data_IF_464944638681
#
_entry.id   IF_464944638681
#
_cell.length_a   1.000
_cell.length_b   1.000
_cell.length_c   1.000
_cell.angle_alpha   90.00
_cell.angle_beta   90.00
_cell.angle_gamma   90.00
#
_symmetry.space_group_name_H-M   'P 1'
#
loop_
_entity.id
_entity.type
_entity.pdbx_description
1 polymer ?
#
# COMPACT_ATOMS: atom_id res chain seq x y z
N UNK A 1 1.50 25.86 8.63
CA UNK A 1 1.03 25.23 8.03
C UNK A 1 1.35 25.68 6.22
N UNK A 2 1.99 24.15 5.90
CA UNK A 2 2.56 24.04 4.74
C UNK A 2 1.70 23.46 3.72
N UNK A 3 1.12 24.24 2.90
CA UNK A 3 0.14 24.02 1.62
C UNK A 3 1.33 23.26 0.71
N UNK A 4 1.16 22.05 0.01
CA UNK A 4 1.53 21.74 -0.99
C UNK A 4 0.50 21.06 -2.21
N UNK A 5 0.58 22.23 -3.26
CA UNK A 5 -0.38 21.91 -4.31
C UNK A 5 0.51 20.39 -5.30
N UNK A 6 -0.12 19.59 -4.89
CA UNK A 6 -0.24 18.22 -6.57
C UNK A 6 -0.34 18.87 -7.73
N UNK A 7 -0.03 20.29 -8.21
CA UNK A 7 0.23 20.49 -9.63
C UNK A 7 -1.38 20.93 -10.46
N UNK A 8 -3.09 20.73 -9.65
CA UNK A 8 -3.85 20.38 -10.32
C UNK A 8 -4.67 21.51 -9.40
N UNK A 9 -4.13 22.50 -8.49
CA UNK A 9 -4.79 23.80 -7.53
C UNK A 9 -5.92 23.24 -6.45
N UNK A 10 -6.04 21.75 -6.44
CA UNK A 10 -6.93 21.85 -5.40
C UNK A 10 -6.29 21.22 -4.05
N UNK A 11 -6.84 22.18 -2.95
CA UNK A 11 -6.09 22.27 -1.73
C UNK A 11 -6.72 21.11 -0.81
N UNK A 12 -5.84 20.27 -0.51
CA UNK A 12 -6.46 19.07 0.67
C UNK A 12 -6.05 19.75 2.39
N UNK A 13 -7.11 19.14 3.09
CA UNK A 13 -7.23 19.21 4.12
C UNK A 13 -6.47 17.85 5.18
N UNK A 14 -5.10 17.85 6.06
CA UNK A 14 -4.51 17.05 6.52
C UNK A 14 -5.51 16.42 7.04
N UNK A 15 -6.29 15.01 7.26
CA UNK A 15 -7.43 14.41 8.30
C UNK A 15 -6.40 13.77 9.25
N UNK A 16 -5.19 13.10 9.07
CA UNK A 16 -4.21 12.20 9.76
C UNK A 16 -2.99 12.29 9.06
N UNK A 17 -2.55 11.33 10.08
CA UNK A 17 -0.80 11.49 9.64
C UNK A 17 -0.74 9.82 9.85
N UNK A 18 -0.09 8.58 9.04
CA UNK A 18 0.27 7.95 8.95
C UNK A 18 1.83 7.53 9.11
N UNK A 19 2.32 6.53 9.92
CA UNK A 19 3.80 6.45 9.77
C UNK A 19 3.77 5.13 9.57
N UNK A 20 4.58 4.95 8.55
CA UNK A 20 4.75 3.50 8.07
C UNK A 20 6.36 3.16 8.14
N UNK A 21 6.81 1.85 8.85
CA UNK A 21 8.36 2.17 8.94
C UNK A 21 8.68 1.07 7.76
N UNK A 22 8.04 1.09 7.20
CA UNK A 22 8.62 0.54 5.84
C UNK A 22 8.49 1.16 4.76
N UNK A 23 7.88 2.07 4.47
CA UNK A 23 8.33 2.81 3.33
C UNK A 23 9.55 4.32 3.45
N UNK A 24 10.32 4.54 2.74
CA UNK A 24 11.36 5.35 2.75
C UNK A 24 10.77 6.61 1.94
N UNK A 25 10.13 7.38 2.22
CA UNK A 25 9.38 8.59 1.73
C UNK A 25 8.19 8.99 1.59
N UNK A 26 7.93 10.11 1.69
CA UNK A 26 6.79 10.59 1.83
C UNK A 26 5.20 10.53 0.82
N UNK A 27 4.14 10.21 1.48
CA UNK A 27 2.62 10.00 0.42
C UNK A 27 1.81 10.36 1.12
N UNK A 28 1.05 10.96 0.00
CA UNK A 28 -0.41 11.87 0.43
C UNK A 28 -1.57 10.40 0.14
N UNK A 29 -2.33 10.05 1.20
CA UNK A 29 -3.63 9.27 0.74
C UNK A 29 -4.68 10.45 0.72
N UNK A 30 -5.44 10.34 -0.74
CA UNK A 30 -6.66 10.98 -1.07
C UNK A 30 -7.83 9.92 -1.15
N UNK A 31 -9.24 10.00 -0.90
CA UNK A 31 -10.17 9.42 -1.24
C UNK A 31 -10.09 9.60 -2.87
N UNK A 32 -10.43 8.26 -3.55
CA UNK A 32 -10.29 7.64 -5.02
C UNK A 32 -11.18 8.48 -5.90
N UNK A 33 -12.20 8.85 -5.14
CA UNK A 33 -13.66 9.86 -6.13
C UNK A 33 -13.05 10.86 -6.48
N UNK A 34 -12.24 11.79 -5.40
CA UNK A 34 -11.54 12.78 -5.30
C UNK A 34 -10.28 13.11 -6.35
N UNK A 35 -9.82 12.23 -6.54
CA UNK A 35 -8.53 11.68 -7.39
C UNK A 35 -9.34 11.97 -8.59
N UNK A 36 -10.14 10.89 -9.03
CA UNK A 36 -10.70 10.75 -10.17
C UNK A 36 -11.32 12.04 -10.76
N UNK A 37 -11.80 12.17 -9.83
CA UNK A 37 -12.31 14.27 -11.07
C UNK A 37 -11.24 15.06 -11.08
N UNK A 38 -10.19 15.50 -10.19
CA UNK A 38 -9.05 16.00 -10.41
C UNK A 38 -8.36 15.47 -11.56
N UNK A 39 -8.42 14.31 -12.07
CA UNK A 39 -7.46 13.74 -13.05
C UNK A 39 -8.12 13.69 -14.22
N UNK A 40 -9.30 13.98 -13.79
CA UNK A 40 -10.17 13.87 -15.38
C UNK A 40 -10.43 12.23 -15.76
N UNK A 41 -10.71 11.12 -14.66
CA UNK A 41 -10.78 10.09 -15.31
C UNK A 41 -12.16 9.60 -15.16
N UNK A 42 -12.32 8.89 -16.09
CA UNK A 42 -13.83 8.16 -15.95
C UNK A 42 -13.93 7.30 -15.36
N UNK A 43 -15.59 7.48 -13.98
CA UNK A 43 -15.97 6.55 -12.90
C UNK A 43 -15.66 5.16 -13.01
N UNK A 44 -15.03 4.66 -13.88
CA UNK A 44 -14.52 3.00 -14.21
C UNK A 44 -13.58 2.34 -14.20
N UNK A 45 -12.39 3.57 -13.89
CA UNK A 45 -11.06 3.10 -14.30
C UNK A 45 -10.61 2.89 -13.05
N UNK A 46 -10.16 1.85 -12.48
CA UNK A 46 -9.25 1.30 -11.42
C UNK A 46 -8.09 1.08 -12.05
N UNK A 47 -6.64 1.85 -11.34
CA UNK A 47 -5.25 1.44 -12.08
C UNK A 47 -4.76 0.72 -11.31
N UNK A 48 -5.03 0.30 -9.89
CA UNK A 48 -4.47 -0.43 -7.99
C UNK A 48 -5.45 -1.15 -8.19
N UNK A 49 -5.97 -2.46 -7.70
CA UNK A 49 -6.52 -2.76 -7.15
C UNK A 49 -5.54 -4.01 -6.16
N UNK A 50 -6.15 -3.95 -4.40
CA UNK A 50 -5.19 -4.70 -3.74
C UNK A 50 -6.57 -5.64 -2.95
N UNK A 51 -5.94 -6.64 -2.92
CA UNK A 51 -6.88 -7.98 -2.56
C UNK A 51 -6.32 -8.25 -1.19
N UNK A 52 -7.31 -8.39 -0.51
CA UNK A 52 -6.97 -8.77 0.97
C UNK A 52 -7.10 -10.70 1.03
N UNK A 53 -6.30 -11.06 0.72
CA UNK A 53 -7.27 -12.74 0.92
C UNK A 53 -7.20 -13.43 2.62
N UNK A 54 -8.03 -14.51 2.85
CA UNK A 54 -8.69 -14.73 4.28
C UNK A 54 -6.89 -15.67 4.55
N UNK A 55 -6.50 -15.55 5.78
CA UNK A 55 -5.70 -16.75 5.82
C UNK A 55 -5.98 -17.69 5.35
N UNK A 56 -4.88 -18.61 5.30
CA UNK A 56 -4.91 -20.17 4.83
C UNK A 56 -5.99 -20.58 3.73
N UNK A 57 -6.45 -19.23 2.82
CA UNK A 57 -7.15 -19.74 1.73
C UNK A 57 -6.52 -19.41 0.46
N UNK A 58 -5.40 -18.93 0.89
CA UNK A 58 -4.15 -18.11 -0.91
C UNK A 58 -3.97 -18.96 -1.77
N UNK A 59 -3.29 -20.57 -1.51
CA UNK A 59 -3.73 -21.40 -2.68
C UNK A 59 -5.10 -21.92 -3.01
N UNK A 60 -6.32 -21.49 -2.46
CA UNK A 60 -7.60 -22.03 -3.06
C UNK A 60 -8.07 -20.84 -4.02
N UNK A 61 -7.20 -19.58 -3.68
CA UNK A 61 -8.05 -18.23 -4.14
C UNK A 61 -7.10 -17.82 -5.42
N UNK A 62 -6.20 -17.92 -5.59
CA UNK A 62 -4.86 -17.47 -6.35
C UNK A 62 -5.57 -17.88 -7.55
N UNK A 63 -5.58 -18.98 -8.00
CA UNK A 63 -6.18 -19.61 -9.31
C UNK A 63 -7.35 -18.91 -10.26
N UNK A 64 -8.59 -19.46 -9.03
CA UNK A 64 -9.23 -18.29 -9.68
C UNK A 64 -9.39 -16.79 -9.51
N UNK A 65 -8.26 -15.76 -9.28
CA UNK A 65 -8.17 -14.56 -9.65
C UNK A 65 -7.02 -14.68 -11.02
N UNK A 66 -6.59 -15.80 -11.47
CA UNK A 66 -5.80 -16.26 -12.21
C UNK A 66 -6.15 -15.97 -13.86
N UNK A 67 -7.25 -17.03 -13.26
CA UNK A 67 -8.61 -17.09 -14.49
C UNK A 67 -9.50 -15.99 -14.38
N UNK A 68 -10.02 -15.19 -13.05
CA UNK A 68 -10.72 -14.08 -13.59
C UNK A 68 -9.57 -13.13 -14.42
N UNK A 69 -8.72 -12.81 -14.08
CA UNK A 69 -7.48 -11.62 -14.97
C UNK A 69 -7.30 -11.85 -16.27
N UNK A 70 -7.22 -13.83 -16.45
CA UNK A 70 -6.67 -13.92 -17.76
C UNK A 70 -8.16 -13.59 -18.96
N UNK A 71 -9.80 -14.22 -18.00
CA UNK A 71 -10.40 -14.21 -18.61
C UNK A 71 -11.08 -13.03 -19.46
N UNK A 72 -10.77 -11.72 -18.41
CA UNK A 72 -11.54 -10.77 -18.21
C UNK A 72 -11.02 -9.24 -19.10
N UNK A 73 -9.66 -9.60 -18.40
CA UNK A 73 -8.92 -8.04 -18.35
C UNK A 73 -7.94 -8.29 -19.28
N UNK A 74 -7.52 -9.32 -20.33
CA UNK A 74 -6.80 -9.48 -21.39
C UNK A 74 -5.39 -9.22 -21.17
N UNK A 75 -4.84 -9.76 -22.41
CA UNK A 75 -3.11 -9.90 -22.44
C UNK A 75 -2.43 -9.24 -22.07
N UNK A 76 -2.89 -7.71 -21.71
CA UNK A 76 -2.29 -5.93 -21.04
C UNK A 76 -1.90 -6.23 -19.91
N UNK A 77 -3.19 -6.68 -19.60
CA UNK A 77 -3.15 -6.77 -17.70
C UNK A 77 -2.06 -7.07 -17.07
N UNK A 78 -1.22 -6.31 -16.37
CA UNK A 78 -0.20 -7.18 -15.40
C UNK A 78 -0.29 -6.90 -14.17
N UNK A 79 -0.27 -8.20 -13.25
CA UNK A 79 -0.42 -8.05 -11.62
C UNK A 79 0.88 -8.57 -11.46
N UNK A 80 1.30 -8.03 -9.86
CA UNK A 80 2.21 -8.46 -9.15
C UNK A 80 1.68 -9.26 -7.58
N UNK A 81 2.30 -10.52 -7.93
CA UNK A 81 2.09 -11.22 -6.67
C UNK A 81 2.81 -10.84 -5.90
N UNK A 82 2.94 -10.39 -4.63
CA UNK A 82 3.67 -10.28 -3.93
C UNK A 82 4.32 -11.03 -3.09
N UNK A 83 3.44 -12.03 -2.55
CA UNK A 83 4.15 -13.10 -2.38
C UNK A 83 5.00 -13.86 -2.26
N UNK A 84 5.93 -13.74 -3.92
CA UNK A 84 6.92 -13.68 -4.15
C UNK A 84 8.24 -13.49 -3.86
N UNK A 85 7.61 -11.58 -3.48
CA UNK A 85 8.84 -11.08 -3.11
C UNK A 85 8.67 -10.77 -1.31
N UNK A 86 7.78 -11.34 -0.56
CA UNK A 86 8.33 -11.94 0.78
C UNK A 86 8.75 -13.33 0.74
N UNK A 87 8.19 -14.17 0.30
CA UNK A 87 8.99 -15.35 0.44
C UNK A 87 10.05 -15.55 -0.20
N UNK A 88 11.24 -14.59 -0.78
CA UNK A 88 12.44 -14.46 -1.37
C UNK A 88 13.13 -13.51 -0.28
N UNK A 89 12.49 -13.02 0.01
CA UNK A 89 13.39 -11.86 0.97
C UNK A 89 12.89 -12.24 2.73
N UNK A 90 12.57 -13.34 3.42
CA UNK A 90 12.30 -13.46 5.32
C UNK A 90 13.46 -12.61 5.89
N UNK A 91 14.07 -12.56 5.13
CA UNK A 91 15.44 -11.86 5.78
C UNK A 91 15.57 -10.20 5.52
N UNK A 92 14.84 -9.40 5.03
CA UNK A 92 14.16 -8.49 5.00
C UNK A 92 13.23 -7.72 5.69
N UNK A 93 12.35 -8.42 6.19
CA UNK A 93 11.37 -8.99 6.85
C UNK A 93 11.90 -8.70 8.17
N UNK A 94 12.57 -10.11 8.50
CA UNK A 94 13.40 -9.86 10.09
C UNK A 94 14.33 -9.17 10.39
N UNK A 95 15.34 -8.26 9.46
CA UNK A 95 16.00 -7.00 9.72
C UNK A 95 15.06 -5.72 10.09
N UNK A 96 14.06 -5.57 9.50
CA UNK A 96 12.65 -4.57 10.26
C UNK A 96 12.09 -4.82 11.56
N UNK A 97 11.68 -6.19 11.81
CA UNK A 97 11.35 -6.53 12.41
C UNK A 97 12.27 -6.05 13.90
N UNK A 98 13.38 -6.84 14.04
CA UNK A 98 14.45 -6.49 14.78
C UNK A 98 14.50 -5.09 15.19
N UNK A 99 14.65 -4.24 13.80
CA UNK A 99 14.74 -2.72 14.20
C UNK A 99 13.56 -2.09 14.91
N UNK A 100 12.72 -2.19 14.41
CA UNK A 100 11.19 -1.49 15.56
C UNK A 100 10.66 -2.11 16.95
N UNK A 101 11.91 -3.57 16.69
CA UNK A 101 11.81 -4.18 18.40
C UNK A 101 13.07 -3.02 19.12
N UNK A 102 13.74 -2.85 18.52
CA UNK A 102 14.79 -2.02 19.29
C UNK A 102 14.64 -0.74 19.48
N UNK A 103 13.69 0.08 18.26
CA UNK A 103 13.13 1.37 19.12
C UNK A 103 12.51 1.47 19.85
N UNK A 104 11.47 0.83 19.98
CA UNK A 104 10.71 0.27 21.18
C UNK A 104 11.23 0.45 22.32
N UNK A 105 12.38 -0.68 22.57
CA UNK A 105 12.78 -0.94 24.05
C UNK A 105 13.62 0.13 23.97
N UNK A 106 14.10 1.16 23.15
CA UNK A 106 15.09 2.36 23.54
C UNK A 106 14.00 2.91 23.88
N UNK A 107 13.11 3.75 23.12
CA UNK A 107 11.86 4.41 23.70
C UNK A 107 11.66 4.25 25.07
N UNK A 108 10.95 3.04 25.37
CA UNK A 108 10.63 2.00 26.58
C UNK A 108 11.69 2.90 27.67
N UNK A 109 12.94 2.48 27.86
CA UNK A 109 14.03 2.80 28.46
C UNK A 109 14.65 4.39 28.62
N UNK A 110 14.33 4.97 27.68
CA UNK A 110 14.09 6.82 28.04
C UNK A 110 12.76 7.06 28.47
N UNK A 111 11.57 6.71 28.59
CA UNK A 111 10.86 6.49 29.07
C UNK A 111 10.30 6.90 30.60
N UNK A 112 11.18 5.84 31.31
CA UNK A 112 11.50 5.15 32.26
C UNK A 112 12.98 5.98 33.46
N UNK A 113 13.21 6.98 32.65
CA UNK A 113 14.46 7.78 33.24
C UNK A 113 13.67 9.27 33.52
#
# INVERSE_FOLDING_TARGET
MRVEEFGLGHTFHISGIVMDSFYSGFAGYVDLEVMQEDLNYSEHNINLLLLKIRPGEYNNVIDDIELIISGNLGDNFTYINLNQTFDDNPQLLLKQLVLVLLYLSCFYLFSRI
#
